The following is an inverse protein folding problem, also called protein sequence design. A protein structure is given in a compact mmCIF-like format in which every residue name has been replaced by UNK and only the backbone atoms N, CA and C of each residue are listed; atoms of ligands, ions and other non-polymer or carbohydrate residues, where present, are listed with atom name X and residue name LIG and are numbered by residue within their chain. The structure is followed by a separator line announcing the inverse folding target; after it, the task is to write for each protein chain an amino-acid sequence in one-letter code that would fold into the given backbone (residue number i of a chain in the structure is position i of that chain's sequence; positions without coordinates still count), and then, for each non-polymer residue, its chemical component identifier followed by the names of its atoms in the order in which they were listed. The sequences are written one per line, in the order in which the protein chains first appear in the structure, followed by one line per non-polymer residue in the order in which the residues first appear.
data_IF_930725604487
#
_entry.id   IF_930725604487
#
_cell.length_a   1.000
_cell.length_b   1.000
_cell.length_c   1.000
_cell.angle_alpha   90.00
_cell.angle_beta   90.00
_cell.angle_gamma   90.00
#
_symmetry.space_group_name_H-M   'P 1'
#
loop_
_entity.id
_entity.type
_entity.pdbx_description
1 polymer ?
#
# COMPACT_ATOMS: atom_id res chain seq x y z
N UNK A 1 -37.70 -57.51 -49.86
CA UNK A 1 -36.80 -57.28 -50.23
C UNK A 1 -37.29 -55.40 -51.60
N UNK A 2 -36.70 -54.37 -50.31
CA UNK A 2 -36.64 -53.81 -48.97
C UNK A 2 -37.41 -53.00 -48.84
N UNK A 3 -38.34 -52.34 -49.01
CA UNK A 3 -39.18 -51.35 -48.59
C UNK A 3 -38.45 -51.20 -46.73
N UNK A 4 -38.17 -52.33 -46.34
CA UNK A 4 -37.33 -52.13 -45.03
C UNK A 4 -35.58 -51.65 -45.01
N UNK A 5 -34.90 -51.64 -46.00
CA UNK A 5 -34.01 -50.94 -46.07
C UNK A 5 -33.98 -49.47 -46.02
N UNK A 6 -34.97 -48.92 -46.84
CA UNK A 6 -35.43 -47.19 -46.93
C UNK A 6 -35.89 -46.91 -45.70
N UNK A 7 -36.86 -47.47 -44.44
CA UNK A 7 -36.84 -47.31 -42.93
C UNK A 7 -35.37 -47.19 -41.98
N UNK A 8 -35.08 -48.00 -42.68
CA UNK A 8 -33.55 -48.35 -41.80
C UNK A 8 -32.68 -46.96 -41.70
N UNK A 9 -32.40 -46.23 -43.32
CA UNK A 9 -31.90 -45.27 -43.92
C UNK A 9 -32.14 -44.01 -42.91
N UNK A 10 -34.09 -44.21 -43.12
CA UNK A 10 -34.88 -42.47 -42.42
C UNK A 10 -34.54 -42.75 -40.99
N UNK A 11 -34.74 -43.85 -40.18
CA UNK A 11 -34.74 -44.42 -38.88
C UNK A 11 -32.74 -43.76 -38.48
N UNK A 12 -31.91 -43.81 -39.36
CA UNK A 12 -30.41 -43.71 -38.72
C UNK A 12 -30.21 -42.65 -39.10
N UNK A 13 -30.81 -41.90 -39.78
CA UNK A 13 -30.37 -40.35 -40.02
C UNK A 13 -31.22 -39.22 -39.35
N UNK A 14 -32.84 -40.00 -38.67
CA UNK A 14 -33.08 -39.12 -37.59
C UNK A 14 -32.75 -39.05 -36.10
N UNK A 15 -31.84 -39.84 -35.85
CA UNK A 15 -31.10 -39.96 -34.43
C UNK A 15 -29.75 -38.91 -34.59
N UNK A 16 -29.04 -38.51 -35.88
CA UNK A 16 -27.85 -37.81 -35.95
C UNK A 16 -28.39 -36.17 -36.21
N UNK A 17 -29.28 -35.85 -35.91
CA UNK A 17 -30.55 -34.39 -35.45
C UNK A 17 -30.34 -34.13 -34.30
N UNK A 18 -29.49 -33.44 -33.34
CA UNK A 18 -29.80 -33.34 -31.99
C UNK A 18 -29.94 -34.43 -30.62
N UNK A 19 -28.50 -35.21 -30.52
CA UNK A 19 -27.91 -35.33 -29.34
C UNK A 19 -27.83 -33.70 -28.67
N UNK A 20 -29.08 -33.20 -28.12
CA UNK A 20 -29.05 -32.44 -27.00
C UNK A 20 -27.84 -33.04 -26.18
N UNK A 21 -26.78 -32.08 -25.98
CA UNK A 21 -25.09 -32.42 -25.32
C UNK A 21 -25.89 -32.05 -23.72
N UNK A 22 -26.38 -33.22 -23.13
CA UNK A 22 -26.58 -32.99 -21.59
C UNK A 22 -25.72 -31.55 -21.28
N UNK A 23 -26.75 -30.79 -20.15
CA UNK A 23 -25.94 -29.65 -19.39
C UNK A 23 -24.67 -30.31 -18.56
N UNK A 24 -23.74 -29.65 -18.51
CA UNK A 24 -22.53 -30.43 -17.44
C UNK A 24 -22.96 -30.34 -16.28
N UNK A 25 -22.30 -31.24 -15.29
CA UNK A 25 -22.85 -31.75 -14.24
C UNK A 25 -22.83 -30.73 -12.94
N UNK A 26 -22.14 -29.95 -12.97
CA UNK A 26 -22.19 -28.62 -12.31
C UNK A 26 -23.08 -27.48 -12.75
N UNK A 27 -23.74 -27.47 -13.72
CA UNK A 27 -25.10 -26.63 -14.02
C UNK A 27 -26.17 -26.49 -13.14
N UNK A 28 -25.33 -27.05 -12.08
CA UNK A 28 -26.30 -27.22 -10.93
C UNK A 28 -25.74 -27.74 -9.54
N UNK A 29 -25.86 -26.24 -8.09
CA UNK A 29 -24.90 -26.71 -7.10
C UNK A 29 -24.66 -27.88 -6.63
N UNK A 30 -25.59 -28.96 -6.77
CA UNK A 30 -25.62 -30.15 -5.99
C UNK A 30 -24.80 -31.15 -7.16
N UNK A 31 -24.59 -30.98 -8.09
CA UNK A 31 -23.25 -31.26 -8.68
C UNK A 31 -21.56 -30.62 -9.06
N UNK A 32 -21.73 -29.67 -8.18
CA UNK A 32 -20.30 -29.10 -8.23
C UNK A 32 -19.45 -29.92 -7.95
N UNK A 33 -18.55 -29.39 -8.87
CA UNK A 33 -17.16 -30.28 -8.90
C UNK A 33 -16.25 -29.68 -7.82
N UNK A 34 -15.30 -30.47 -7.31
CA UNK A 34 -14.28 -30.66 -6.18
C UNK A 34 -12.84 -29.78 -6.82
N UNK A 35 -12.90 -28.51 -6.60
CA UNK A 35 -11.52 -27.89 -7.17
C UNK A 35 -10.66 -28.55 -5.93
N UNK A 36 -9.30 -28.96 -6.23
CA UNK A 36 -8.30 -28.75 -5.42
C UNK A 36 -7.53 -27.67 -4.90
N UNK A 37 -7.15 -27.64 -3.63
CA UNK A 37 -6.05 -26.78 -3.24
C UNK A 37 -4.69 -26.74 -3.32
N UNK A 38 -3.93 -25.99 -3.87
CA UNK A 38 -2.42 -26.25 -4.32
C UNK A 38 -1.94 -25.70 -3.14
N UNK A 39 -0.92 -25.37 -3.08
CA UNK A 39 -0.32 -24.91 -2.12
C UNK A 39 0.00 -23.23 -2.43
N UNK A 40 0.47 -22.61 -1.11
CA UNK A 40 0.00 -21.04 -1.09
C UNK A 40 1.04 -20.31 -2.59
N UNK A 41 0.18 -19.59 -3.15
CA UNK A 41 0.49 -18.63 -4.20
C UNK A 41 0.70 -19.38 -6.07
N UNK A 42 0.49 -20.75 -5.35
CA UNK A 42 0.15 -21.35 -6.66
C UNK A 42 -0.81 -21.54 -6.70
N UNK A 43 -1.48 -20.97 -8.52
CA UNK A 43 -2.80 -21.31 -8.80
C UNK A 43 -2.28 -22.62 -9.88
N UNK A 44 -3.29 -23.66 -9.79
CA UNK A 44 -3.51 -24.69 -10.97
C UNK A 44 -4.22 -24.61 -11.51
N UNK A 45 -4.31 -24.32 -12.54
CA UNK A 45 -5.62 -23.92 -13.58
C UNK A 45 -5.98 -25.09 -13.87
N UNK A 46 -7.59 -25.02 -13.67
CA UNK A 46 -8.22 -25.82 -14.34
C UNK A 46 -9.30 -25.46 -15.31
N UNK A 47 -9.75 -25.65 -16.79
CA UNK A 47 -10.02 -25.37 -17.75
C UNK A 47 -11.27 -25.46 -17.65
N UNK A 48 -12.20 -24.27 -17.70
CA UNK A 48 -13.73 -24.31 -17.77
C UNK A 48 -14.32 -24.29 -18.89
N UNK A 49 -14.81 -24.79 -20.03
CA UNK A 49 -15.97 -24.29 -20.60
C UNK A 49 -17.58 -23.94 -20.43
N UNK A 50 -18.11 -22.47 -20.76
CA UNK A 50 -19.61 -22.70 -20.86
C UNK A 50 -19.35 -22.31 -22.46
N UNK A 51 -20.85 -23.22 -22.67
CA UNK A 51 -21.11 -23.19 -23.79
C UNK A 51 -22.63 -23.00 -23.98
N UNK A 52 -23.33 -23.25 -25.31
CA UNK A 52 -24.72 -23.07 -25.05
C UNK A 52 -25.58 -23.94 -24.15
N UNK A 53 -25.14 -25.41 -23.46
CA UNK A 53 -25.50 -26.49 -23.19
C UNK A 53 -25.69 -25.78 -21.29
N UNK A 54 -25.00 -24.79 -21.03
CA UNK A 54 -24.74 -24.23 -19.94
C UNK A 54 -26.08 -22.99 -19.49
N UNK A 55 -26.65 -23.44 -18.21
CA UNK A 55 -28.22 -22.97 -18.04
C UNK A 55 -27.91 -22.27 -16.91
N UNK A 56 -29.40 -21.66 -16.41
CA UNK A 56 -29.59 -21.09 -14.65
C UNK A 56 -29.89 -21.92 -13.81
N UNK A 57 -29.08 -22.12 -12.80
CA UNK A 57 -29.02 -22.81 -12.04
C UNK A 57 -30.74 -22.51 -10.94
N UNK A 58 -31.04 -21.91 -11.50
CA UNK A 58 -32.14 -21.34 -10.79
C UNK A 58 -31.53 -20.80 -9.23
N UNK A 59 -30.85 -20.72 -8.81
CA UNK A 59 -30.37 -20.30 -7.52
C UNK A 59 -30.35 -18.67 -7.33
N UNK A 60 -30.55 -17.81 -6.15
CA UNK A 60 -30.89 -16.70 -6.05
C UNK A 60 -29.89 -15.76 -6.67
N UNK A 61 -30.30 -14.49 -7.41
CA UNK A 61 -28.92 -13.74 -7.91
C UNK A 61 -28.31 -13.13 -7.06
N UNK A 62 -26.99 -13.41 -6.60
CA UNK A 62 -25.89 -12.97 -5.50
C UNK A 62 -26.08 -11.49 -5.66
N UNK A 63 -26.52 -10.81 -6.69
CA UNK A 63 -26.53 -8.43 -6.34
C UNK A 63 -25.44 -8.12 -7.08
N UNK A 64 -24.50 -9.14 -7.86
CA UNK A 64 -23.01 -8.53 -7.99
C UNK A 64 -22.64 -9.55 -9.48
N UNK A 65 -21.37 -8.64 -10.36
CA UNK A 65 -21.08 -9.21 -11.51
C UNK A 65 -22.02 -9.29 -12.47
N UNK A 66 -22.78 -8.47 -12.27
CA UNK A 66 -23.85 -8.40 -13.54
C UNK A 66 -24.54 -9.89 -14.06
N UNK A 67 -24.90 -10.16 -13.37
CA UNK A 67 -25.16 -12.08 -13.39
C UNK A 67 -26.60 -12.40 -13.91
N UNK A 68 -26.59 -12.72 -15.24
CA UNK A 68 -27.66 -12.95 -15.86
C UNK A 68 -28.28 -14.44 -16.31
N UNK A 69 -27.79 -15.06 -15.74
CA UNK A 69 -28.63 -16.61 -15.41
C UNK A 69 -27.46 -17.69 -15.79
N UNK A 70 -26.88 -18.15 -16.99
CA UNK A 70 -25.88 -19.63 -16.87
C UNK A 70 -24.75 -19.25 -15.95
N UNK A 71 -24.52 -20.32 -15.62
CA UNK A 71 -23.49 -20.39 -14.01
C UNK A 71 -23.35 -22.12 -13.80
N UNK A 72 -21.97 -21.65 -13.11
CA UNK A 72 -20.96 -23.34 -13.25
C UNK A 72 -20.85 -23.09 -11.56
N UNK A 73 -20.94 -24.56 -11.06
CA UNK A 73 -21.03 -24.60 -9.61
C UNK A 73 -19.68 -25.39 -9.12
N UNK A 74 -18.43 -25.05 -7.98
CA UNK A 74 -17.71 -25.44 -7.22
C UNK A 74 -17.57 -25.69 -6.38
N UNK A 75 -16.90 -26.79 -5.39
CA UNK A 75 -16.89 -26.42 -4.21
C UNK A 75 -15.63 -26.92 -3.66
N UNK A 76 -14.63 -26.37 -2.48
CA UNK A 76 -13.52 -26.25 -2.24
C UNK A 76 -13.66 -26.83 -0.20
N UNK A 77 -12.84 -27.70 0.17
CA UNK A 77 -12.43 -27.63 1.90
C UNK A 77 -11.40 -26.35 1.98
N UNK A 78 -12.22 -26.13 3.22
CA UNK A 78 -11.35 -24.75 3.55
C UNK A 78 -9.73 -25.95 4.32
N UNK A 79 -8.50 -25.44 3.34
CA UNK A 79 -7.33 -25.93 4.01
C UNK A 79 -6.67 -26.30 5.35
N UNK A 80 -6.27 -26.49 6.13
CA UNK A 80 -5.63 -26.76 7.64
C UNK A 80 -4.66 -24.89 7.91
N UNK A 81 -4.51 -24.28 7.03
CA UNK A 81 -4.32 -22.79 7.27
C UNK A 81 -5.48 -22.20 7.20
N UNK A 82 -6.38 -22.73 7.53
CA UNK A 82 -7.72 -21.48 7.73
C UNK A 82 -8.41 -20.56 6.78
N UNK A 83 -7.52 -20.49 5.34
CA UNK A 83 -8.00 -19.51 4.48
C UNK A 83 -7.61 -20.41 3.08
N UNK A 84 -8.59 -19.86 2.07
CA UNK A 84 -8.68 -20.01 0.64
C UNK A 84 -8.70 -19.29 -0.47
N UNK A 85 -8.02 -18.91 -1.55
CA UNK A 85 -8.11 -17.63 -2.05
C UNK A 85 -8.60 -18.88 -3.63
N UNK A 86 -9.86 -18.08 -3.95
CA UNK A 86 -10.62 -18.99 -5.81
C UNK A 86 -10.31 -18.01 -6.88
N UNK A 87 -9.83 -18.28 -7.80
CA UNK A 87 -9.93 -17.14 -8.59
C UNK A 87 -10.32 -17.60 -10.06
N UNK A 88 -10.65 -17.07 -10.88
CA UNK A 88 -10.16 -16.78 -12.64
C UNK A 88 -9.42 -16.67 -13.38
N UNK A 89 -8.85 -17.07 -14.56
CA UNK A 89 -8.03 -15.98 -15.07
C UNK A 89 -8.07 -16.73 -16.45
N UNK A 90 -7.58 -15.70 -17.75
CA UNK A 90 -7.35 -16.24 -18.71
C UNK A 90 -7.12 -17.42 -19.21
N UNK A 91 -8.00 -18.34 -20.08
CA UNK A 91 -7.56 -19.28 -20.75
C UNK A 91 -6.96 -19.24 -22.29
N UNK A 92 -7.84 -18.93 -23.30
CA UNK A 92 -8.05 -18.49 -24.99
C UNK A 92 -8.27 -17.08 -25.00
N UNK A 93 -9.02 -16.89 -24.06
CA UNK A 93 -9.72 -14.96 -23.98
C UNK A 93 -10.88 -14.81 -24.87
N UNK A 94 -11.64 -16.45 -25.21
CA UNK A 94 -12.92 -16.00 -25.35
C UNK A 94 -13.91 -15.67 -24.23
N UNK A 95 -13.73 -15.97 -22.73
CA UNK A 95 -14.50 -15.43 -21.91
C UNK A 95 -13.38 -14.57 -21.25
N UNK A 96 -13.59 -13.43 -21.09
CA UNK A 96 -12.69 -11.96 -20.82
C UNK A 96 -12.71 -11.40 -19.75
N UNK A 97 -14.32 -11.55 -18.82
CA UNK A 97 -14.81 -11.33 -18.21
C UNK A 97 -15.52 -12.20 -17.07
N UNK A 98 -15.78 -12.56 -16.07
CA UNK A 98 -16.27 -13.43 -15.07
C UNK A 98 -16.98 -12.76 -14.00
N UNK A 99 -18.10 -13.58 -13.18
CA UNK A 99 -18.39 -13.05 -11.90
C UNK A 99 -18.38 -14.10 -11.28
N UNK A 100 -17.94 -14.23 -9.57
CA UNK A 100 -18.03 -15.11 -8.91
C UNK A 100 -18.50 -15.03 -7.26
N UNK A 101 -19.49 -15.58 -7.06
CA UNK A 101 -19.97 -15.98 -5.47
C UNK A 101 -19.57 -17.14 -5.06
N UNK A 102 -18.73 -16.35 -3.75
CA UNK A 102 -19.16 -18.33 -2.63
C UNK A 102 -19.71 -18.23 -1.09
N UNK A 103 -20.20 -19.03 -1.39
CA UNK A 103 -21.54 -19.39 -0.26
C UNK A 103 -20.78 -20.59 0.90
N UNK A 104 -21.68 -19.85 1.84
CA UNK A 104 -21.30 -21.68 3.12
C UNK A 104 -22.42 -22.35 3.32
N UNK A 105 -22.58 -23.33 3.64
CA UNK A 105 -23.27 -24.25 3.97
C UNK A 105 -23.10 -25.55 3.98
N UNK A 106 -24.64 -26.55 4.72
CA UNK A 106 -24.16 -27.86 4.75
C UNK A 106 -24.10 -28.28 3.37
N UNK A 107 -25.24 -27.43 2.74
CA UNK A 107 -25.43 -28.52 1.58
C UNK A 107 -26.30 -27.23 0.35
N UNK A 108 -26.55 -27.45 -0.63
CA UNK A 108 -27.40 -25.92 -1.48
C UNK A 108 -28.68 -25.75 -0.76
N UNK A 109 -29.62 -25.98 -0.04
CA UNK A 109 -30.41 -26.22 0.37
C UNK A 109 -30.22 -25.15 1.84
N UNK A 110 -29.61 -23.75 1.52
CA UNK A 110 -29.99 -22.56 2.61
C UNK A 110 -28.16 -21.80 2.65
N UNK A 111 -28.04 -22.20 1.96
CA UNK A 111 -26.61 -21.72 1.11
C UNK A 111 -26.44 -19.91 1.93
N UNK A 112 -25.63 -19.36 2.98
CA UNK A 112 -25.45 -18.53 2.82
C UNK A 112 -23.96 -17.74 1.87
N UNK A 113 -24.60 -16.47 1.27
CA UNK A 113 -23.41 -15.69 0.31
C UNK A 113 -22.36 -15.30 1.96
N UNK A 114 -21.57 -15.35 1.43
CA UNK A 114 -20.25 -15.19 2.32
C UNK A 114 -19.35 -13.89 1.34
N UNK A 115 -18.94 -13.70 -0.33
CA UNK A 115 -18.39 -12.81 -0.76
C UNK A 115 -19.05 -13.22 -2.51
N UNK A 116 -18.63 -11.85 -2.77
CA UNK A 116 -18.63 -11.70 -4.62
C UNK A 116 -17.83 -11.07 -5.05
N UNK A 117 -17.40 -11.62 -6.50
CA UNK A 117 -16.40 -10.64 -6.71
C UNK A 117 -16.62 -10.42 -8.53
N UNK A 118 -16.53 -10.08 -9.37
CA UNK A 118 -16.37 -10.09 -10.53
C UNK A 118 -14.26 -9.37 -11.02
N UNK A 119 -14.62 -8.38 -10.61
CA UNK A 119 -12.69 -7.75 -10.76
C UNK A 119 -11.75 -8.04 -9.62
N UNK A 120 -10.61 -8.56 -9.86
CA UNK A 120 -9.47 -8.96 -9.00
C UNK A 120 -9.06 -7.62 -8.66
N UNK A 121 -8.57 -6.77 -9.73
CA UNK A 121 -7.69 -5.77 -10.26
C UNK A 121 -8.57 -4.33 -10.14
N UNK A 122 -9.73 -4.22 -10.86
CA UNK A 122 -10.35 -2.91 -11.15
C UNK A 122 -10.47 -2.75 -12.84
N UNK A 123 -10.13 -2.24 -13.23
CA UNK A 123 -10.51 -2.15 -15.16
C UNK A 123 -9.33 -2.87 -16.45
N UNK A 124 -8.15 -3.32 -15.02
CA UNK A 124 -7.08 -3.74 -15.70
C UNK A 124 -6.93 -5.32 -16.03
N UNK A 125 -8.01 -6.18 -14.82
CA UNK A 125 -8.18 -7.72 -14.42
C UNK A 125 -9.20 -8.19 -14.27
N UNK A 126 -10.49 -8.49 -15.12
CA UNK A 126 -11.44 -8.23 -15.35
C UNK A 126 -11.99 -9.70 -14.74
N UNK A 127 -10.98 -10.72 -13.86
CA UNK A 127 -11.43 -12.18 -13.72
C UNK A 127 -11.73 -11.98 -11.99
N UNK A 128 -12.61 -12.90 -11.68
CA UNK A 128 -12.80 -12.95 -10.41
C UNK A 128 -12.33 -13.66 -9.42
N UNK A 129 -11.64 -13.00 -8.07
CA UNK A 129 -11.31 -13.93 -7.10
C UNK A 129 -11.74 -13.68 -5.71
N UNK A 130 -11.57 -14.34 -4.59
CA UNK A 130 -12.18 -14.36 -3.67
C UNK A 130 -11.46 -14.90 -2.54
N UNK A 131 -11.22 -14.02 -1.63
CA UNK A 131 -10.55 -14.95 -0.64
C UNK A 131 -11.27 -15.00 0.88
N UNK A 132 -11.56 -16.42 1.22
CA UNK A 132 -12.01 -16.67 2.74
C UNK A 132 -11.46 -17.34 3.16
N UNK A 133 -11.30 -16.94 5.09
CA UNK A 133 -11.10 -17.17 5.75
C UNK A 133 -11.77 -18.25 6.50
N UNK A 134 -11.85 -19.39 7.05
CA UNK A 134 -13.08 -20.00 7.43
C UNK A 134 -12.25 -21.38 8.39
N UNK A 135 -13.11 -21.98 9.16
CA UNK A 135 -12.81 -23.56 9.94
C UNK A 135 -12.11 -24.28 9.12
N UNK A 136 -10.92 -25.29 9.21
CA UNK A 136 -10.48 -25.85 8.49
C UNK A 136 -11.36 -27.20 8.41
N UNK A 137 -11.53 -27.89 7.00
CA UNK A 137 -12.54 -28.35 6.58
C UNK A 137 -14.04 -28.25 6.16
N UNK A 138 -14.08 -27.02 6.75
CA UNK A 138 -15.55 -26.66 6.28
C UNK A 138 -15.66 -26.62 4.52
N UNK A 139 -16.75 -26.73 3.89
CA UNK A 139 -17.30 -26.96 2.74
C UNK A 139 -17.68 -25.42 2.12
N UNK A 140 -16.88 -25.11 1.32
CA UNK A 140 -17.63 -23.94 0.53
C UNK A 140 -17.83 -24.20 -0.72
N UNK A 141 -19.04 -23.54 -0.97
CA UNK A 141 -19.73 -23.69 -2.99
C UNK A 141 -19.36 -22.37 -3.20
N UNK A 142 -18.84 -22.38 -4.53
CA UNK A 142 -18.50 -21.23 -5.50
C UNK A 142 -19.35 -21.72 -6.97
N UNK A 143 -19.63 -19.94 -6.72
CA UNK A 143 -20.48 -19.92 -8.39
C UNK A 143 -19.66 -18.98 -9.22
N UNK A 144 -20.10 -19.46 -10.42
CA UNK A 144 -19.04 -18.82 -11.27
C UNK A 144 -20.17 -18.50 -13.28
N UNK A 145 -19.92 -17.40 -13.26
CA UNK A 145 -20.52 -16.83 -14.60
C UNK A 145 -19.80 -15.92 -15.59
N UNK A 146 -19.82 -15.77 -17.01
CA UNK A 146 -19.82 -14.73 -17.57
C UNK A 146 -20.74 -13.35 -17.26
N UNK A 147 -19.55 -12.63 -17.01
CA UNK A 147 -20.30 -11.16 -16.83
C UNK A 147 -20.99 -10.61 -17.95
N UNK A 148 -22.67 -10.01 -17.84
CA UNK A 148 -23.10 -9.15 -18.25
C UNK A 148 -24.03 -10.32 -19.65
N UNK A 149 -23.69 -11.65 -19.31
CA UNK A 149 -24.54 -12.38 -19.81
C UNK A 149 -24.69 -12.59 -21.74
N UNK A 150 -23.61 -11.76 -21.95
CA UNK A 150 -22.98 -11.86 -23.60
C UNK A 150 -22.94 -13.33 -23.70
N UNK A 151 -23.70 -14.83 -24.08
CA UNK A 151 -23.47 -16.23 -23.63
C UNK A 151 -22.31 -16.00 -25.03
N UNK A 152 -21.34 -15.71 -24.95
CA UNK A 152 -20.09 -16.00 -25.87
C UNK A 152 -19.33 -17.22 -25.45
N UNK A 153 -19.86 -18.55 -26.07
CA UNK A 153 -19.13 -19.84 -25.98
C UNK A 153 -18.05 -19.59 -25.88
N UNK A 154 -16.96 -19.97 -24.75
CA UNK A 154 -15.92 -19.67 -24.15
C UNK A 154 -15.22 -20.74 -23.65
N UNK A 155 -14.52 -20.18 -22.99
CA UNK A 155 -13.46 -20.79 -22.15
C UNK A 155 -12.49 -19.46 -20.90
N UNK A 156 -12.39 -20.46 -19.80
CA UNK A 156 -11.33 -19.28 -18.85
C UNK A 156 -11.25 -20.44 -17.80
N UNK A 157 -10.33 -20.47 -17.22
CA UNK A 157 -9.63 -20.93 -16.46
C UNK A 157 -10.04 -20.93 -14.37
N UNK A 158 -9.89 -21.81 -13.66
CA UNK A 158 -10.50 -21.07 -12.21
C UNK A 158 -9.10 -22.00 -10.95
N UNK A 159 -8.91 -21.86 -10.34
CA UNK A 159 -7.82 -22.54 -9.46
C UNK A 159 -8.31 -22.35 -8.30
N UNK A 160 -7.67 -23.15 -6.92
CA UNK A 160 -7.62 -22.45 -5.49
C UNK A 160 -6.55 -22.62 -4.66
N UNK A 161 -6.29 -21.98 -4.00
CA UNK A 161 -5.06 -22.28 -2.80
C UNK A 161 -4.82 -21.65 -1.96
N UNK A 162 -4.61 -22.58 -1.25
CA UNK A 162 -3.93 -22.07 0.51
C UNK A 162 -3.32 -20.81 0.67
N UNK A 163 -4.01 -19.95 1.61
CA UNK A 163 -3.43 -18.49 2.03
C UNK A 163 -3.46 -18.87 3.63
N UNK A 164 -2.61 -17.95 3.73
CA UNK A 164 -2.35 -17.56 5.51
C UNK A 164 -3.65 -16.45 5.90
N UNK A 165 -4.76 -16.73 6.40
CA UNK A 165 -5.01 -16.01 6.14
C UNK A 165 -4.82 -14.90 7.96
N UNK A 166 -5.08 -13.15 7.33
CA UNK A 166 -4.27 -12.60 8.38
C UNK A 166 -5.48 -12.24 9.63
N UNK A 167 -5.13 -12.59 11.01
CA UNK A 167 -5.26 -12.81 12.05
C UNK A 167 -6.85 -12.29 12.40
N UNK A 168 -7.69 -12.99 13.09
CA UNK A 168 -9.37 -12.64 12.97
C UNK A 168 -9.38 -11.33 13.96
N UNK A 169 -10.34 -10.14 13.47
CA UNK A 169 -11.05 -9.41 14.34
C UNK A 169 -11.97 -9.36 14.94
N UNK A 170 -11.79 -8.93 16.07
CA UNK A 170 -12.66 -9.03 17.27
C UNK A 170 -13.47 -7.85 17.65
N UNK A 171 -13.02 -7.03 16.52
CA UNK A 171 -13.43 -5.43 16.66
C UNK A 171 -14.47 -5.20 15.31
N UNK A 172 -15.10 -5.80 15.29
CA UNK A 172 -15.91 -5.90 13.82
C UNK A 172 -17.75 -5.47 14.40
N UNK A 173 -17.42 -4.65 15.40
CA UNK A 173 -18.59 -4.68 15.95
C UNK A 173 -18.31 -2.68 16.97
N UNK A 174 -18.78 -1.86 16.88
CA UNK A 174 -18.48 -0.58 17.23
C UNK A 174 -18.60 -0.46 18.96
N UNK A 175 -19.16 -1.19 19.39
CA UNK A 175 -18.85 -1.68 21.17
C UNK A 175 -17.75 -2.44 21.03
N UNK A 176 -16.82 -2.88 20.39
CA UNK A 176 -15.54 -3.61 20.81
C UNK A 176 -14.89 -3.04 20.33
N UNK A 177 -14.90 -1.98 19.15
CA UNK A 177 -13.75 -1.16 18.71
C UNK A 177 -12.38 -0.59 19.74
N UNK A 178 -11.43 -0.95 18.38
CA UNK A 178 -10.25 -1.23 19.34
C UNK A 178 -9.61 0.31 19.36
N UNK A 179 -9.44 1.03 20.76
CA UNK A 179 -8.85 2.52 21.31
C UNK A 179 -7.18 2.98 20.44
N UNK A 180 -7.31 3.69 19.70
CA UNK A 180 -6.35 4.48 18.99
C UNK A 180 -5.55 5.17 20.32
N UNK A 181 -4.22 5.09 20.05
CA UNK A 181 -3.39 6.45 20.67
C UNK A 181 -3.33 7.55 19.85
N UNK A 182 -3.57 8.90 20.29
CA UNK A 182 -3.08 9.69 19.86
C UNK A 182 -1.43 10.32 19.70
N UNK A 183 -1.10 10.69 18.55
CA UNK A 183 0.38 11.31 18.79
C UNK A 183 0.42 12.35 18.07
N UNK A 184 1.13 13.03 17.94
CA UNK A 184 2.17 13.90 17.24
C UNK A 184 2.11 13.64 15.52
N UNK A 185 2.72 12.46 15.87
CA UNK A 185 3.20 11.84 14.65
C UNK A 185 2.14 10.08 14.46
N UNK A 186 2.22 9.34 13.37
CA UNK A 186 1.51 8.32 13.06
C UNK A 186 1.93 7.57 13.87
N UNK A 187 1.38 6.65 15.11
CA UNK A 187 1.55 5.79 15.89
C UNK A 187 0.67 4.77 15.19
N UNK A 188 0.73 3.97 14.02
CA UNK A 188 0.18 2.93 13.69
C UNK A 188 -0.15 2.20 14.45
N UNK A 189 -1.07 1.08 14.39
CA UNK A 189 -1.26 -0.07 15.08
C UNK A 189 -1.96 -1.03 13.87
N UNK A 190 -1.82 -2.43 13.77
CA UNK A 190 -1.83 -3.02 12.61
C UNK A 190 -3.71 -3.60 13.54
N UNK A 191 -4.66 -3.40 11.87
CA UNK A 191 -5.45 -3.84 11.68
C UNK A 191 -5.66 -5.14 10.78
N UNK A 192 -6.89 -5.96 11.09
CA UNK A 192 -7.24 -6.87 9.66
C UNK A 192 -8.37 -6.59 9.60
N UNK A 193 -9.45 -6.90 8.14
CA UNK A 193 -10.58 -6.96 8.05
C UNK A 193 -11.20 -8.41 8.16
N UNK A 194 -10.35 -9.44 8.55
CA UNK A 194 -11.44 -11.03 8.99
C UNK A 194 -12.14 -10.55 10.51
N UNK A 195 -13.22 -9.69 9.66
CA UNK A 195 -13.78 -9.64 10.69
C UNK A 195 -15.04 -11.27 11.00
N UNK A 196 -15.79 -11.63 11.94
CA UNK A 196 -16.50 -12.46 12.58
C UNK A 196 -17.87 -12.25 11.72
N UNK A 197 -18.53 -13.35 11.32
CA UNK A 197 -20.23 -12.93 11.17
C UNK A 197 -21.15 -12.77 12.75
N UNK A 198 -20.81 -12.03 13.21
CA UNK A 198 -21.25 -12.39 15.09
C UNK A 198 -22.29 -11.27 14.59
N UNK A 199 -21.57 -9.63 14.86
CA UNK A 199 -22.77 -9.05 14.89
C UNK A 199 -22.54 -7.47 13.59
N UNK A 200 -22.44 -7.72 12.47
CA UNK A 200 -22.01 -7.27 11.36
C UNK A 200 -23.98 -6.60 10.62
N UNK A 201 -24.58 -6.62 11.49
CA UNK A 201 -25.48 -6.27 10.90
C UNK A 201 -26.48 -5.37 12.08
N UNK A 202 -25.71 -4.41 12.30
CA UNK A 202 -26.53 -2.80 13.28
C UNK A 202 -27.09 -2.48 12.11
N UNK A 203 -28.63 -2.15 11.76
CA UNK A 203 -29.35 -1.52 10.89
C UNK A 203 -29.70 -0.52 11.14
N UNK A 204 -29.04 0.39 12.51
CA UNK A 204 -29.20 1.98 12.97
C UNK A 204 -28.22 2.22 12.96
N UNK A 205 -26.83 2.02 12.17
CA UNK A 205 -25.59 2.55 11.87
C UNK A 205 -25.76 3.21 10.13
N UNK A 206 -25.70 4.38 9.66
CA UNK A 206 -25.88 4.88 8.98
C UNK A 206 -25.04 4.19 8.00
N UNK A 207 -25.09 3.96 6.93
CA UNK A 207 -24.22 3.43 5.69
C UNK A 207 -22.92 4.27 5.52
N UNK A 208 -21.68 4.08 5.22
CA UNK A 208 -20.23 4.71 4.63
C UNK A 208 -20.86 5.93 4.02
N UNK A 209 -21.19 5.39 3.08
CA UNK A 209 -22.04 6.23 1.62
C UNK A 209 -20.67 6.77 0.95
N UNK A 210 -19.62 5.75 0.55
CA UNK A 210 -18.26 6.08 -0.07
C UNK A 210 -17.78 4.81 -0.13
N UNK A 211 -16.35 4.61 -1.01
CA UNK A 211 -15.68 3.20 -0.79
C UNK A 211 -16.62 2.20 -1.42
N UNK A 212 -17.73 1.90 -1.81
CA UNK A 212 -18.63 0.75 -2.16
C UNK A 212 -18.10 0.13 -1.13
N UNK A 213 -19.07 0.24 0.07
CA UNK A 213 -19.07 -0.30 1.52
C UNK A 213 -19.96 -1.55 0.86
N UNK A 214 -19.29 -2.99 1.39
CA UNK A 214 -20.17 -4.34 1.14
C UNK A 214 -19.83 -5.21 2.43
N UNK A 215 -19.60 -4.69 3.84
CA UNK A 215 -19.76 -5.39 4.88
C UNK A 215 -18.06 -5.99 5.20
N UNK A 216 -17.94 -6.72 6.44
CA UNK A 216 -16.83 -7.21 7.21
C UNK A 216 -15.90 -5.84 7.43
N UNK A 217 -16.31 -5.00 8.09
CA UNK A 217 -15.92 -3.70 8.35
C UNK A 217 -15.31 -3.77 9.64
N UNK A 218 -14.12 -3.19 10.24
CA UNK A 218 -13.92 -3.03 11.59
C UNK A 218 -13.61 -2.09 12.01
N UNK A 219 -13.87 -1.93 13.37
CA UNK A 219 -14.27 -0.98 14.29
C UNK A 219 -13.14 -0.39 15.24
N UNK A 220 -12.49 1.06 15.13
CA UNK A 220 -11.53 1.66 16.16
C UNK A 220 -12.19 2.95 16.52
N UNK A 221 -11.53 3.27 17.58
CA UNK A 221 -12.10 4.42 18.84
C UNK A 221 -10.85 5.45 18.89
N UNK A 222 -11.44 6.52 18.91
CA UNK A 222 -10.26 7.65 19.51
C UNK A 222 -11.19 9.02 20.32
N UNK A 223 -10.43 8.94 21.05
CA UNK A 223 -11.02 10.27 21.98
C UNK A 223 -10.57 12.07 21.20
N UNK A 224 -11.12 13.26 20.99
CA UNK A 224 -10.94 14.41 20.37
C UNK A 224 -9.68 14.80 21.00
N UNK A 225 -8.81 15.32 20.79
CA UNK A 225 -7.86 16.14 21.73
C UNK A 225 -8.04 17.58 22.32
N UNK A 226 -7.67 18.35 23.28
CA UNK A 226 -8.12 19.52 23.38
C UNK A 226 -7.84 20.34 22.11
N UNK A 227 -7.15 20.00 21.14
CA UNK A 227 -6.74 21.28 19.89
C UNK A 227 -8.55 20.69 19.18
N UNK A 228 -9.12 20.03 19.32
CA UNK A 228 -10.86 19.69 18.92
C UNK A 228 -10.11 19.24 17.22
N UNK A 229 -8.57 19.42 16.85
CA UNK A 229 -8.11 18.76 15.55
C UNK A 229 -8.06 17.50 15.72
N UNK A 230 -8.34 16.20 14.78
CA UNK A 230 -7.56 15.33 14.24
C UNK A 230 -7.72 15.40 12.82
N UNK A 231 -6.54 14.14 12.75
CA UNK A 231 -6.44 13.16 11.72
C UNK A 231 -6.14 11.48 11.61
N UNK A 232 -7.37 10.88 10.95
CA UNK A 232 -7.27 9.90 10.84
C UNK A 232 -6.68 9.11 9.57
N UNK A 233 -5.58 8.32 9.33
CA UNK A 233 -5.18 7.81 8.32
C UNK A 233 -4.94 6.17 8.37
N UNK A 234 -5.15 5.93 7.30
CA UNK A 234 -5.18 4.28 6.90
C UNK A 234 -3.67 4.24 6.33
N UNK A 235 -2.89 2.66 6.10
CA UNK A 235 -1.52 2.98 5.64
C UNK A 235 -1.10 1.41 5.16
N UNK A 236 -1.32 1.00 4.04
CA UNK A 236 -0.08 -0.26 3.59
C UNK A 236 0.65 -0.74 4.96
N UNK A 237 0.46 -2.61 5.19
CA UNK A 237 1.08 -2.93 6.21
C UNK A 237 1.86 -4.23 5.23
N UNK A 238 1.31 -4.97 4.75
CA UNK A 238 1.77 -6.13 3.69
C UNK A 238 1.52 -6.39 2.39
N UNK A 239 0.61 -5.53 1.70
CA UNK A 239 -0.07 -4.82 0.20
C UNK A 239 -0.99 -6.27 0.01
N UNK A 240 -1.77 -7.09 1.49
CA UNK A 240 -2.88 -7.74 0.90
C UNK A 240 -4.30 -7.08 0.80
N UNK A 241 -3.97 -5.38 0.95
CA UNK A 241 -5.09 -4.84 0.71
C UNK A 241 -4.86 -3.68 0.21
N UNK A 242 -5.00 -3.09 -1.06
CA UNK A 242 -4.89 -2.34 -1.76
C UNK A 242 -5.53 -0.75 -1.80
N UNK A 243 -6.70 -0.99 -1.53
CA UNK A 243 -7.78 -0.65 -2.06
C UNK A 243 -9.01 -0.23 -0.31
N UNK A 244 -9.19 0.30 0.16
CA UNK A 244 -9.95 0.35 1.18
C UNK A 244 -10.94 1.47 1.36
N UNK A 245 -11.82 1.49 2.57
CA UNK A 245 -12.60 2.41 2.63
C UNK A 245 -12.35 3.08 4.71
N UNK A 246 -12.55 4.07 4.60
CA UNK A 246 -12.67 4.95 5.88
C UNK A 246 -13.70 5.25 6.15
N UNK A 247 -14.78 5.49 7.00
CA UNK A 247 -15.49 6.54 7.78
C UNK A 247 -15.28 6.35 9.14
N UNK A 248 -15.77 7.75 9.75
CA UNK A 248 -15.40 8.45 10.53
C UNK A 248 -17.22 8.58 11.49
N UNK A 249 -17.59 8.72 12.96
CA UNK A 249 -19.31 8.81 12.99
C UNK A 249 -18.52 9.21 14.55
N UNK A 250 -20.30 9.75 14.91
CA UNK A 250 -20.08 10.50 16.36
C UNK A 250 -21.25 10.01 16.71
N UNK A 251 -21.28 10.11 18.36
CA UNK A 251 -22.43 9.22 19.33
C UNK A 251 -21.99 8.24 20.14
N UNK A 252 -23.18 7.65 19.92
CA UNK A 252 -23.24 6.11 21.41
C UNK A 252 -23.31 5.15 20.34
N UNK A 253 -22.62 4.03 20.13
CA UNK A 253 -22.79 2.85 19.44
C UNK A 253 -23.69 2.14 19.47
N UNK A 254 -24.25 2.07 20.86
CA UNK A 254 -25.65 1.42 21.54
C UNK A 254 -26.96 2.29 22.35
N UNK A 255 -27.99 2.23 22.40
CA UNK A 255 -28.91 1.52 21.36
C UNK A 255 -29.39 3.19 20.57
N UNK A 256 -28.44 4.10 20.73
CA UNK A 256 -28.82 5.45 19.93
C UNK A 256 -28.10 5.62 18.46
N UNK A 257 -27.42 5.19 17.87
CA UNK A 257 -27.25 5.04 17.00
C UNK A 257 -25.86 5.77 16.16
N UNK A 258 -24.72 5.52 15.46
CA UNK A 258 -23.67 6.19 15.63
C UNK A 258 -24.37 7.70 14.19
N UNK A 259 -23.89 8.68 14.21
CA UNK A 259 -24.03 9.23 13.05
C UNK A 259 -22.54 9.68 12.10
N UNK A 260 -22.77 9.14 10.77
CA UNK A 260 -21.83 9.54 9.76
C UNK A 260 -21.02 11.34 10.21
N UNK A 261 -19.93 11.67 9.94
CA UNK A 261 -19.56 12.57 10.16
C UNK A 261 -18.82 12.85 8.61
N UNK A 262 -17.73 11.84 8.05
CA UNK A 262 -17.02 12.18 6.74
C UNK A 262 -16.48 10.43 6.73
N UNK A 263 -16.96 10.29 5.05
CA UNK A 263 -16.47 9.12 4.44
C UNK A 263 -15.35 9.48 3.33
N UNK A 264 -14.50 8.75 3.03
CA UNK A 264 -13.19 8.58 2.33
C UNK A 264 -12.82 7.19 1.93
N UNK A 265 -12.21 7.74 0.48
CA UNK A 265 -11.85 6.40 -0.26
C UNK A 265 -10.74 6.33 -0.98
N UNK A 266 -10.20 7.25 -1.41
CA UNK A 266 -9.11 7.61 -1.94
C UNK A 266 -7.83 9.11 -1.89
N UNK A 267 -8.56 9.74 -1.07
CA UNK A 267 -8.49 10.55 0.06
C UNK A 267 -6.42 10.88 0.01
N UNK A 268 -5.62 9.79 -0.22
CA UNK A 268 -4.33 10.50 -0.29
C UNK A 268 -3.89 10.11 -1.50
N UNK A 269 -4.39 10.87 -2.72
CA UNK A 269 -3.95 11.23 -3.73
C UNK A 269 -2.36 12.61 -3.44
N UNK A 270 -1.39 11.93 -3.01
CA UNK A 270 0.04 12.97 -3.36
C UNK A 270 1.07 12.53 -1.84
N UNK A 271 0.46 12.06 -0.91
CA UNK A 271 1.24 11.79 0.26
C UNK A 271 2.56 10.61 0.32
N UNK A 272 2.97 11.01 -0.71
CA UNK A 272 4.20 9.57 -0.62
C UNK A 272 3.90 8.27 -0.73
N UNK A 273 3.00 7.91 -0.81
CA UNK A 273 2.34 6.32 -0.85
C UNK A 273 2.18 5.82 -2.08
N UNK A 274 2.83 4.70 -2.46
CA UNK A 274 2.37 3.82 -3.56
C UNK A 274 0.91 3.24 -4.15
N UNK A 275 0.42 3.32 -2.80
CA UNK A 275 -1.38 3.15 -2.98
C UNK A 275 -2.23 4.09 -2.57
N UNK A 276 -3.30 3.67 -2.97
CA UNK A 276 -4.65 4.31 -2.35
C UNK A 276 -5.16 4.29 -1.51
N UNK A 277 -4.61 4.74 -0.01
CA UNK A 277 -5.32 4.69 1.43
C UNK A 277 -5.99 6.05 1.81
N UNK A 278 -7.32 5.92 2.77
CA UNK A 278 -7.85 6.70 3.17
C UNK A 278 -7.50 7.76 4.37
N UNK A 279 -7.49 8.89 4.64
CA UNK A 279 -7.29 10.14 5.73
C UNK A 279 -8.49 10.91 5.86
N UNK A 280 -8.85 10.78 6.74
CA UNK A 280 -10.01 12.31 6.99
C UNK A 280 -9.24 12.80 8.35
N UNK A 281 -9.20 13.99 7.85
CA UNK A 281 -9.25 15.61 8.90
C UNK A 281 -10.35 15.83 9.10
N UNK A 282 -10.15 16.29 10.22
CA UNK A 282 -11.50 16.93 10.68
C UNK A 282 -11.40 18.33 11.63
N UNK A 283 -11.51 19.17 11.76
CA UNK A 283 -11.40 20.26 12.48
C UNK A 283 -12.38 20.77 13.78
N UNK A 284 -12.54 21.41 14.66
CA UNK A 284 -13.11 22.24 15.38
C UNK A 284 -14.18 21.31 16.49
N UNK A 285 -14.04 19.87 16.31
CA UNK A 285 -14.83 19.11 17.33
C UNK A 285 -14.54 19.00 18.64
N UNK A 286 -15.51 18.81 19.24
CA UNK A 286 -15.67 19.38 20.86
C UNK A 286 -14.37 18.29 21.53
N UNK A 287 -13.82 18.50 22.53
CA UNK A 287 -12.38 17.81 23.10
C UNK A 287 -13.34 17.18 24.22
N UNK A 288 -12.68 15.40 23.77
CA UNK A 288 -13.60 14.91 24.93
C UNK A 288 -14.58 13.89 23.80
N UNK A 289 -14.73 14.41 23.09
CA UNK A 289 -15.69 13.59 22.28
C UNK A 289 -15.42 12.30 21.62
N UNK A 290 -15.97 11.16 21.74
CA UNK A 290 -15.57 9.81 21.32
C UNK A 290 -16.24 10.00 19.68
N UNK A 291 -14.80 9.74 18.84
CA UNK A 291 -15.14 9.21 17.61
C UNK A 291 -15.13 7.48 17.28
N UNK A 292 -16.06 7.02 16.31
CA UNK A 292 -15.75 6.16 15.85
C UNK A 292 -15.93 5.82 14.53
N UNK A 293 -14.08 4.67 14.01
CA UNK A 293 -14.04 4.80 13.23
C UNK A 293 -14.26 3.92 12.45
N UNK A 294 -14.59 3.18 11.32
CA UNK A 294 -15.09 2.10 10.24
C UNK A 294 -13.95 2.03 9.28
N UNK A 295 -13.43 1.31 8.96
CA UNK A 295 -12.42 0.70 8.13
C UNK A 295 -12.70 -0.71 7.51
N UNK A 296 -13.06 -0.77 6.16
CA UNK A 296 -12.98 -2.16 4.65
C UNK A 296 -11.97 -1.95 3.78
N UNK A 297 -12.29 -3.32 3.06
CA UNK A 297 -11.68 -3.22 1.67
C UNK A 297 -12.66 -2.42 1.02
N UNK A 298 -12.50 -1.87 -0.30
CA UNK A 298 -12.99 -1.78 -1.49
C UNK A 298 -14.48 -3.09 -2.06
N UNK A 299 -15.79 -2.54 -2.02
CA UNK A 299 -16.59 -3.97 -2.54
C UNK A 299 -15.91 -4.86 -1.69
N UNK A 300 -15.24 -5.12 -0.63
CA UNK A 300 -15.28 -5.87 0.41
C UNK A 300 -14.02 -7.03 -0.44
N UNK A 301 -13.59 -6.85 -1.73
CA UNK A 301 -12.37 -7.60 -2.42
C UNK A 301 -11.58 -8.07 -1.94
N UNK A 302 -11.06 -7.70 -0.76
CA UNK A 302 -9.46 -8.19 -0.29
C UNK A 302 -9.52 -8.65 1.51
N UNK A 303 -9.27 -9.59 0.97
CA UNK A 303 -9.04 -10.16 3.18
C UNK A 303 -7.87 -9.70 3.44
N UNK A 304 -7.03 -9.17 4.06
CA UNK A 304 -5.83 -8.63 4.42
C UNK A 304 -5.47 -7.80 5.82
N UNK A 305 -4.74 -7.63 5.92
CA UNK A 305 -4.35 -6.44 7.08
C UNK A 305 -3.70 -4.83 6.48
N UNK A 306 -3.94 -4.31 7.20
CA UNK A 306 -3.75 -2.45 7.59
C UNK A 306 -3.13 -1.88 8.61
N UNK A 307 -2.54 -0.79 8.40
CA UNK A 307 -2.09 0.04 9.33
C UNK A 307 -2.98 0.89 9.78
N UNK A 308 -3.35 1.16 10.72
CA UNK A 308 -4.11 2.83 11.38
C UNK A 308 -3.35 3.63 12.39
N UNK A 309 -3.79 4.47 12.25
CA UNK A 309 -3.35 5.62 13.50
C UNK A 309 -4.27 7.15 13.36
N UNK A 310 -4.63 7.69 14.74
CA UNK A 310 -4.68 8.60 14.92
C UNK A 310 -3.74 9.64 15.14
N UNK A 311 -3.67 10.74 14.76
CA UNK A 311 -2.77 12.20 14.89
C UNK A 311 -3.42 13.31 15.30
N UNK A 312 -3.12 13.90 16.51
CA UNK A 312 -3.59 15.39 16.59
C UNK A 312 -2.55 16.41 15.76
N UNK A 313 -2.89 16.86 14.87
CA UNK A 313 -2.12 17.74 13.65
C UNK A 313 -1.25 18.84 14.31
N UNK A 314 -1.39 19.05 15.69
CA UNK A 314 -1.01 20.65 16.49
C UNK A 314 -2.50 21.43 15.93
N UNK A 315 -2.68 21.81 17.49
CA UNK A 315 -3.38 23.23 17.56
C UNK A 315 -2.28 23.81 17.20
N UNK A 316 -2.25 25.37 16.30
CA UNK A 316 -1.22 26.22 16.09
C UNK A 316 -0.93 26.32 17.27
N UNK A 317 -1.86 26.59 18.38
CA UNK A 317 -1.55 27.17 19.65
C UNK A 317 -0.86 27.04 21.02
N UNK A 318 -0.51 25.36 20.19
CA UNK A 318 0.48 24.91 21.42
C UNK A 318 1.86 24.94 21.27
N UNK A 319 2.52 25.23 22.38
CA UNK A 319 3.93 24.86 22.85
C UNK A 319 4.49 23.72 22.73
N UNK A 320 4.60 22.46 21.81
CA UNK A 320 5.29 21.65 21.81
C UNK A 320 6.10 21.11 22.33
N UNK A 321 6.98 21.33 22.84
CA UNK A 321 8.55 21.28 22.81
C UNK A 321 8.77 22.23 24.32
N UNK A 322 8.34 23.09 24.45
CA UNK A 322 8.20 24.04 25.97
C UNK A 322 9.29 25.08 25.87
N UNK A 323 9.76 25.77 24.99
CA UNK A 323 10.67 26.67 24.68
C UNK A 323 9.93 28.06 25.30
N UNK A 324 8.85 28.26 24.90
CA UNK A 324 7.93 29.52 25.07
C UNK A 324 7.03 29.43 23.81
N UNK A 325 7.68 29.67 22.27
CA UNK A 325 7.04 29.67 21.28
C UNK A 325 5.94 28.08 20.24
N UNK A 326 5.22 28.49 19.87
CA UNK A 326 4.56 27.65 19.17
C UNK A 326 4.46 27.74 17.48
N UNK A 327 4.32 27.49 16.31
CA UNK A 327 4.09 27.30 15.05
C UNK A 327 3.76 28.08 14.84
N UNK A 328 2.32 29.68 15.43
CA UNK A 328 1.95 30.21 15.26
C UNK A 328 2.42 31.55 15.67
N UNK A 329 3.49 31.55 16.03
CA UNK A 329 4.02 32.35 16.69
C UNK A 329 5.42 32.85 15.95
N UNK A 330 5.92 31.83 15.21
CA UNK A 330 6.87 31.71 14.43
C UNK A 330 8.01 30.84 14.86
N UNK A 331 8.05 29.97 15.48
CA UNK A 331 8.74 28.17 15.59
C UNK A 331 8.83 27.54 14.80
N UNK A 332 9.67 27.43 14.00
CA UNK A 332 10.07 26.47 12.84
C UNK A 332 9.93 25.61 12.83
N UNK A 333 10.44 24.84 14.33
CA UNK A 333 10.18 23.20 14.38
C UNK A 333 9.73 23.02 16.59
N UNK A 334 8.33 23.21 16.28
CA UNK A 334 7.74 22.92 17.72
C UNK A 334 7.56 21.50 18.16
N UNK A 335 8.89 21.06 17.41
CA UNK A 335 9.48 19.63 18.41
C UNK A 335 10.42 19.51 18.78
N UNK A 336 11.30 20.68 19.14
CA UNK A 336 12.87 21.11 18.86
C UNK A 336 12.85 22.10 19.77
N UNK A 337 12.94 22.39 21.24
CA UNK A 337 13.24 23.54 22.14
C UNK A 337 14.57 24.50 21.88
N UNK A 338 15.36 24.14 20.89
CA UNK A 338 16.18 24.54 20.22
C UNK A 338 16.13 25.58 18.79
N UNK A 339 14.89 25.22 18.34
CA UNK A 339 14.81 26.03 17.58
C UNK A 339 13.23 27.13 17.68
N UNK A 340 13.80 28.39 17.92
CA UNK A 340 12.79 29.27 17.85
C UNK A 340 12.97 30.69 17.44
N UNK A 341 11.84 31.36 17.37
CA UNK A 341 12.64 33.10 17.57
C UNK A 341 13.44 33.42 17.86
N UNK A 342 14.65 33.88 17.59
CA UNK A 342 15.96 34.20 17.83
C UNK A 342 16.77 33.26 18.83
N UNK A 343 16.34 32.16 19.25
CA UNK A 343 17.66 30.90 19.46
C UNK A 343 18.89 31.32 18.66
N UNK A 344 20.03 30.95 19.40
CA UNK A 344 21.23 31.04 18.97
C UNK A 344 21.78 29.85 17.67
N UNK A 345 22.15 30.80 16.75
CA UNK A 345 22.90 29.76 15.87
C UNK A 345 23.89 29.06 15.89
N UNK A 346 23.62 27.49 15.70
CA UNK A 346 24.82 26.87 16.10
C UNK A 346 24.90 26.35 14.34
N UNK A 347 26.36 25.77 13.76
CA UNK A 347 26.80 25.42 12.57
C UNK A 347 26.57 24.01 12.43
N UNK A 348 25.14 23.62 12.10
CA UNK A 348 24.59 22.55 11.71
C UNK A 348 23.76 22.24 10.22
N UNK A 349 24.07 23.58 9.65
CA UNK A 349 23.22 23.86 8.25
C UNK A 349 21.59 23.53 8.65
N UNK A 350 20.84 24.20 9.89
CA UNK A 350 19.89 24.55 9.92
C UNK A 350 19.38 25.30 10.35
N UNK A 351 18.39 26.61 10.90
CA UNK A 351 17.95 27.92 10.90
C UNK A 351 17.37 28.24 11.99
N UNK A 352 18.30 27.94 12.83
CA UNK A 352 18.10 27.34 14.39
C UNK A 352 17.11 29.05 15.26
N UNK A 353 17.41 30.05 14.78
CA UNK A 353 16.38 30.83 15.06
C UNK A 353 15.43 31.80 14.36
N UNK A 354 14.57 30.72 13.39
CA UNK A 354 13.93 30.39 12.63
C UNK A 354 13.82 32.44 12.23
N UNK A 355 14.71 32.93 11.60
CA UNK A 355 15.08 33.73 10.97
C UNK A 355 14.67 33.70 9.32
N UNK A 356 14.66 32.89 8.77
CA UNK A 356 14.39 32.42 7.37
C UNK A 356 16.37 32.23 7.08
N UNK A 357 17.24 32.89 7.25
CA UNK A 357 18.76 32.51 7.15
C UNK A 357 18.83 31.08 7.89
N UNK A 358 20.43 30.77 6.91
CA UNK A 358 20.85 29.68 8.04
C UNK A 358 22.56 29.83 8.06
N UNK A 359 22.80 29.87 9.22
CA UNK A 359 24.26 29.16 9.69
C UNK A 359 24.34 31.40 10.27
N UNK A 360 23.60 31.74 9.83
CA UNK A 360 24.26 33.42 9.78
C UNK A 360 24.60 33.94 11.05
N UNK A 361 25.21 35.29 10.85
CA UNK A 361 26.62 35.48 11.97
C UNK A 361 27.30 34.92 12.71
N UNK A 362 27.70 33.67 11.78
CA UNK A 362 28.90 32.51 11.67
C UNK A 362 30.24 32.68 11.14
N UNK A 363 31.21 32.78 11.45
CA UNK A 363 32.50 32.75 10.95
C UNK A 363 32.12 31.61 9.26
N UNK A 364 32.62 31.98 8.30
CA UNK A 364 32.15 30.73 7.29
C UNK A 364 34.09 30.96 7.28
N UNK A 365 34.37 30.15 6.61
CA UNK A 365 35.71 29.57 6.24
C UNK A 365 35.76 28.83 4.81
N UNK A 366 36.49 29.17 4.19
CA UNK A 366 36.62 28.45 2.88
C UNK A 366 37.76 27.30 3.16
N UNK A 367 37.72 25.87 2.91
CA UNK A 367 37.96 24.65 2.66
C UNK A 367 38.69 24.29 1.81
N UNK A 368 40.12 24.04 1.04
CA UNK A 368 40.71 23.16 0.50
C UNK A 368 40.87 21.64 0.42
N UNK A 369 40.68 20.52 -0.03
CA UNK A 369 41.37 18.92 -0.18
C UNK A 369 43.23 19.29 0.50
N UNK A 370 43.68 18.73 1.49
CA UNK A 370 45.06 18.27 1.25
C UNK A 370 45.61 16.76 1.15
N UNK A 371 45.54 17.07 -0.17
CA UNK A 371 45.88 15.23 -0.82
C UNK A 371 46.58 14.57 -0.47
N UNK A 372 48.21 14.71 0.12
CA UNK A 372 48.71 14.26 0.34
C UNK A 372 49.81 14.51 1.85
N UNK A 373 48.57 15.28 2.46
CA UNK A 373 48.72 15.53 3.92
C UNK A 373 50.22 16.38 4.57
N UNK A 374 50.49 17.78 3.73
CA UNK A 374 51.84 18.37 3.76
C UNK A 374 51.04 19.92 4.27
N UNK A 375 49.87 19.80 4.77
CA UNK A 375 49.21 21.30 5.52
C UNK A 375 48.79 22.18 4.33
N UNK A 376 48.81 22.46 3.12
CA UNK A 376 48.97 22.77 1.87
C UNK A 376 47.59 22.47 0.82
N UNK A 377 46.61 23.52 0.53
CA UNK A 377 45.11 22.94 -0.04
C UNK A 377 45.59 22.54 -1.20
N UNK A 378 45.03 21.87 -2.28
CA UNK A 378 44.71 22.13 -4.02
C UNK A 378 44.37 23.36 -4.46
N UNK A 379 45.34 23.73 -4.91
CA UNK A 379 45.23 25.19 -5.60
C UNK A 379 44.37 25.01 -7.00
N UNK A 380 43.87 24.07 -7.31
CA UNK A 380 42.58 23.86 -8.59
C UNK A 380 41.37 23.61 -7.69
N UNK A 381 41.23 22.82 -6.42
CA UNK A 381 40.16 22.96 -6.32
C UNK A 381 38.92 24.00 -5.63
N UNK A 382 37.86 23.74 -6.30
CA UNK A 382 36.76 24.67 -5.63
C UNK A 382 36.83 24.90 -4.01
N UNK A 383 36.67 25.66 -3.63
CA UNK A 383 36.96 25.84 -1.92
C UNK A 383 35.41 25.40 -1.30
N UNK A 384 35.56 24.40 -0.51
CA UNK A 384 34.42 24.03 0.81
C UNK A 384 34.18 25.38 1.46
N UNK A 385 32.69 25.68 1.41
CA UNK A 385 32.78 26.93 2.41
C UNK A 385 31.92 25.86 3.34
N UNK A 386 32.50 26.43 4.91
CA UNK A 386 31.58 25.83 6.28
C UNK A 386 32.09 26.95 7.43
N UNK A 387 31.56 26.75 8.62
CA UNK A 387 31.96 27.61 9.59
C UNK A 387 32.66 26.74 10.07
N UNK A 388 34.27 27.64 10.56
CA UNK A 388 35.42 27.88 11.07
C UNK A 388 35.48 26.56 12.04
N UNK A 389 34.46 26.39 12.92
CA UNK A 389 34.28 25.21 13.68
C UNK A 389 34.38 23.77 12.89
N UNK A 390 33.91 23.86 11.92
CA UNK A 390 33.61 21.97 11.45
C UNK A 390 34.85 22.21 10.37
N UNK A 391 36.09 22.57 10.69
CA UNK A 391 37.02 22.09 9.75
C UNK A 391 37.08 21.17 9.05
N UNK A 392 36.64 20.47 7.96
CA UNK A 392 36.38 19.00 6.77
C UNK A 392 38.04 18.51 7.36
N UNK A 393 37.70 16.72 7.58
CA UNK A 393 38.65 16.21 8.00
C UNK A 393 39.76 16.20 6.54
N UNK A 394 41.06 16.08 6.50
CA UNK A 394 42.12 16.20 5.17
C UNK A 394 41.66 17.35 4.46
N UNK A 395 41.27 18.69 4.97
CA UNK A 395 41.11 19.86 4.35
C UNK A 395 42.06 21.15 4.97
N UNK A 396 42.50 22.09 4.55
CA UNK A 396 43.44 23.56 4.74
C UNK A 396 42.96 24.57 4.47
N UNK A 397 42.77 25.65 5.10
CA UNK A 397 42.33 27.05 4.85
C UNK A 397 42.97 27.47 3.94
N UNK A 398 44.09 26.78 2.86
CA UNK A 398 44.82 27.82 1.87
C UNK A 398 44.49 27.00 0.92
N UNK A 399 44.90 27.15 -0.47
CA UNK A 399 44.97 26.84 -1.91
C UNK A 399 46.13 26.89 -2.55
N UNK A 400 47.61 26.28 -1.59
CA UNK A 400 48.80 27.11 -2.29
C UNK A 400 49.90 25.76 -2.45
N UNK A 401 48.78 24.50 -2.68
CA UNK A 401 49.86 22.75 -3.32
C UNK A 401 49.52 23.27 -4.92
N UNK A 402 51.14 22.99 -5.02
CA UNK A 402 51.09 23.22 -6.60
C UNK A 402 51.08 21.08 -7.17
N UNK A 403 51.45 20.41 -5.76
CA UNK A 403 51.50 18.77 -6.03
C UNK A 403 50.90 17.99 -5.24
N UNK A 404 49.55 17.75 -5.27
CA UNK A 404 48.60 17.45 -4.75
C UNK A 404 48.88 15.73 -4.03
N UNK A 405 49.58 15.33 -5.11
CA UNK A 405 50.71 13.68 -5.17
C UNK A 405 51.82 13.59 -4.19
N UNK A 406 52.29 14.67 -3.70
CA UNK A 406 53.81 14.70 -3.57
C UNK A 406 54.07 15.91 -2.47
N UNK A 407 53.78 15.26 -0.92
CA UNK A 407 54.44 15.85 0.14
C UNK A 407 55.45 16.97 0.46
N UNK A 408 56.59 16.53 -1.09
CA UNK A 408 57.27 17.68 -0.62
C UNK A 408 57.93 18.20 -1.65
N UNK A 409 56.52 18.76 -2.28
CA UNK A 409 56.37 19.72 -3.37
C UNK A 409 55.10 20.28 -2.93
N UNK A 410 55.71 21.82 -2.20
CA UNK A 410 54.96 22.75 -1.58
C UNK A 410 55.82 23.99 -1.15
N UNK A 411 54.85 25.24 -1.08
CA UNK A 411 55.75 26.20 -0.74
C UNK A 411 56.68 26.34 0.49
N UNK A 412 57.00 25.51 1.47
CA UNK A 412 57.96 25.46 2.45
C UNK A 412 59.21 24.39 2.25
N UNK A 413 58.96 24.42 0.83
CA UNK A 413 59.83 22.99 0.39
C UNK A 413 61.18 23.67 0.12
N UNK A 414 62.35 23.47 0.13
CA UNK A 414 63.56 23.66 -0.06
C UNK A 414 63.58 23.16 -1.76
N UNK A 415 63.89 23.87 -2.74
CA UNK A 415 64.23 23.57 -4.08
C UNK A 415 65.70 22.85 -4.30
N UNK A 416 65.71 21.89 -4.94
CA UNK A 416 66.34 21.00 -5.49
C UNK A 416 67.30 21.62 -7.05
N UNK A 417 68.57 21.89 -7.10
CA UNK A 417 69.02 22.31 -8.31
C UNK A 417 69.07 21.50 -9.29
N UNK A 418 68.65 21.91 -10.36
CA UNK A 418 68.81 21.44 -12.06
C UNK A 418 67.63 20.07 -11.98
N UNK A 419 66.71 20.09 -10.97
CA UNK A 419 66.24 18.40 -11.25
C UNK A 419 65.09 18.88 -12.22
N UNK A 420 64.18 20.02 -12.78
CA UNK A 420 63.62 20.33 -13.30
C UNK A 420 61.64 20.46 -12.98
N UNK A 421 61.73 20.31 -11.47
CA UNK A 421 60.82 20.34 -10.83
C UNK A 421 60.75 21.78 -9.86
N UNK A 422 60.00 22.28 -9.92
CA UNK A 422 59.77 23.73 -8.46
C UNK A 422 58.89 23.46 -7.44
N UNK A 423 59.88 22.44 -6.42
CA UNK A 423 59.41 22.13 -5.06
C UNK A 423 58.93 22.88 -4.28
N UNK A 424 58.84 24.61 -4.04
CA UNK A 424 58.59 25.45 -3.34
C UNK A 424 57.42 26.07 -4.41
N UNK A 425 57.13 26.06 -5.38
CA UNK A 425 56.01 26.24 -5.99
C UNK A 425 55.82 27.70 -6.04
N UNK A 426 57.50 28.32 -6.63
CA UNK A 426 57.48 29.97 -6.61
C UNK A 426 57.30 30.17 -8.25
N UNK A 427 57.31 29.10 -9.04
CA UNK A 427 57.25 28.86 -10.43
C UNK A 427 58.68 29.07 -10.73
N UNK A 428 59.70 28.61 -10.67
CA UNK A 428 61.49 28.71 -10.59
C UNK A 428 61.73 27.23 -10.43
N UNK A 429 62.50 26.46 -10.74
CA UNK A 429 63.07 25.47 -10.56
C UNK A 429 64.68 25.95 -10.33
N UNK A 430 65.48 26.48 -9.47
CA UNK A 430 66.60 26.68 -9.21
C UNK A 430 67.84 26.30 -10.04
N UNK A 431 68.25 26.90 -10.26
CA UNK A 431 69.59 26.36 -11.73
C UNK A 431 70.48 26.52 -11.15
N UNK A 432 71.90 25.75 -11.24
CA UNK A 432 73.46 25.92 -10.80
C UNK A 432 74.00 26.62 -11.92
N UNK A 433 74.50 27.98 -11.58
CA UNK A 433 74.94 28.83 -12.18
C UNK A 433 76.70 28.64 -11.96
N UNK A 434 77.15 28.41 -13.35
CA UNK A 434 78.72 28.28 -13.10
C UNK A 434 79.43 29.41 -13.75
N UNK A 435 80.36 29.66 -13.09
CA UNK A 435 81.10 31.34 -13.42
C UNK A 435 81.55 30.83 -14.70
N UNK A 436 80.80 31.74 -15.70
CA UNK A 436 81.83 31.93 -17.10
C UNK A 436 83.19 32.09 -17.12
N UNK A 437 84.29 31.49 -17.44
CA UNK A 437 85.58 31.79 -17.15
C UNK A 437 86.14 32.44 -18.51
N UNK A 438 85.99 32.31 -19.79
CA UNK A 438 86.07 32.74 -20.98
C UNK A 438 85.07 33.99 -21.55
N UNK A 439 84.03 34.04 -21.12
CA UNK A 439 83.26 35.27 -21.47
C UNK A 439 82.68 35.35 -23.53
N UNK A 440 82.61 34.06 -23.16
CA UNK A 440 81.75 33.64 -25.04
C UNK A 440 80.14 33.58 -24.73
#
# INVERSE_FOLDING_TARGET
MNKIVLIIIWAAFSELLQAQTEPPVNDICSGAIELSVADSGICTPQLVTIDSDVEDSNFVNPGCGDYQGADLWYKVSIPNTGGVRIETSMSDGSISDTGMAVYKGSDCNGLILLSCNDDIGGSSNRYSGISIADTPGNILYIRVWEYGGSIDNGTFNICAYQISPPPVASNDDCSTAISLSLGVTCSSILGSNNATSSEDIDTTIPGAGCASYQGNDVWFKVTVPSSGNIVIETRESDGSITDGGLAVYTGDCDPNGLTLLKCDDDGNKGLNTTLNFERIQQTNLAPGLVLYIRVWSYENKELGTFNICAIDPGSLDDDNDGDGYSENQGDCNDANANFYPGATEICDGLDNDCDGEIDEGLILVNYFPDLDEDGYGDANASPTMVCSALKPEGFVNNNLDCNDDNENINPDTGEIPDNGIDENCDGFDLKTWYQDSDND
#
